data_IF_116129578460
#
_entry.id   IF_116129578460
#
_cell.length_a   1.000
_cell.length_b   1.000
_cell.length_c   1.000
_cell.angle_alpha   90.00
_cell.angle_beta   90.00
_cell.angle_gamma   90.00
#
_symmetry.space_group_name_H-M   'P 1'
#
loop_
_entity.id
_entity.type
_entity.pdbx_description
1 polymer ?
#
# COMPACT_ATOMS: atom_id res chain seq x y z
N UNK A 1 -81.34 -57.76 -21.70
CA UNK A 1 -81.97 -57.26 -20.16
C UNK A 1 -80.27 -57.52 -18.74
N UNK A 2 -79.59 -56.41 -19.03
CA UNK A 2 -78.81 -56.51 -17.76
C UNK A 2 -78.00 -54.97 -17.77
N UNK A 3 -78.32 -54.22 -16.90
CA UNK A 3 -77.87 -52.61 -16.88
C UNK A 3 -76.57 -52.83 -16.16
N UNK A 4 -75.50 -52.18 -16.22
CA UNK A 4 -74.83 -51.26 -15.40
C UNK A 4 -73.92 -50.73 -16.05
N UNK A 5 -73.98 -49.25 -16.67
CA UNK A 5 -73.92 -47.58 -15.77
C UNK A 5 -72.59 -47.50 -15.52
N UNK A 6 -72.36 -46.27 -16.09
CA UNK A 6 -71.46 -45.15 -15.45
C UNK A 6 -69.66 -44.86 -15.52
N UNK A 7 -68.91 -44.26 -15.21
CA UNK A 7 -69.03 -42.84 -15.85
C UNK A 7 -67.63 -42.24 -16.65
N UNK A 8 -67.57 -41.10 -16.69
CA UNK A 8 -66.48 -40.06 -17.13
C UNK A 8 -65.62 -40.19 -17.59
N UNK A 9 -65.38 -39.32 -19.01
CA UNK A 9 -64.26 -38.79 -19.71
C UNK A 9 -64.12 -37.82 -18.75
N UNK A 10 -62.80 -37.69 -18.12
CA UNK A 10 -61.92 -36.76 -17.68
C UNK A 10 -60.13 -36.83 -17.96
N UNK A 11 -59.63 -35.26 -18.42
CA UNK A 11 -59.01 -34.72 -19.46
C UNK A 11 -57.65 -35.61 -18.68
N UNK A 12 -57.04 -36.35 -19.37
CA UNK A 12 -55.29 -36.42 -19.38
C UNK A 12 -54.22 -34.93 -19.41
N UNK A 13 -54.32 -34.73 -18.30
CA UNK A 13 -53.53 -33.69 -17.77
C UNK A 13 -52.31 -34.23 -16.86
N UNK A 14 -51.19 -34.75 -17.76
CA UNK A 14 -50.13 -34.94 -17.36
C UNK A 14 -49.86 -33.76 -16.57
N UNK A 15 -49.17 -33.83 -14.86
CA UNK A 15 -48.64 -32.65 -14.31
C UNK A 15 -47.13 -33.12 -14.36
N UNK A 16 -46.53 -32.45 -15.53
CA UNK A 16 -45.26 -32.10 -15.76
C UNK A 16 -44.79 -31.81 -14.48
N UNK A 17 -44.89 -32.38 -13.72
CA UNK A 17 -43.62 -32.16 -12.39
C UNK A 17 -41.84 -31.47 -12.94
N UNK A 18 -42.29 -30.27 -13.32
CA UNK A 18 -40.63 -29.55 -13.56
C UNK A 18 -40.19 -29.56 -11.95
N UNK A 19 -39.49 -30.26 -12.12
CA UNK A 19 -38.50 -30.23 -10.56
C UNK A 19 -37.81 -29.26 -11.45
N UNK A 20 -37.57 -27.91 -11.02
CA UNK A 20 -36.62 -26.90 -11.47
C UNK A 20 -35.99 -26.93 -9.83
N UNK A 21 -35.36 -27.99 -9.66
CA UNK A 21 -34.54 -27.64 -8.32
C UNK A 21 -33.62 -27.00 -9.01
N UNK A 22 -33.79 -25.38 -8.81
CA UNK A 22 -32.29 -24.77 -8.85
C UNK A 22 -31.67 -24.96 -7.51
N UNK A 23 -30.91 -26.38 -7.27
CA UNK A 23 -29.38 -26.06 -6.53
C UNK A 23 -28.95 -24.93 -7.38
N UNK A 24 -28.55 -23.82 -6.95
CA UNK A 24 -27.79 -23.15 -6.63
C UNK A 24 -26.57 -24.12 -6.11
N UNK A 25 -25.72 -24.90 -6.89
CA UNK A 25 -24.65 -25.61 -6.66
C UNK A 25 -23.38 -23.90 -6.58
N UNK A 26 -23.80 -23.82 -5.16
CA UNK A 26 -22.69 -23.17 -4.84
C UNK A 26 -21.01 -23.62 -4.84
N UNK A 27 -20.85 -23.47 -6.05
CA UNK A 27 -19.65 -24.20 -5.73
C UNK A 27 -18.77 -23.93 -5.53
N UNK A 28 -18.03 -24.69 -4.46
CA UNK A 28 -17.34 -24.32 -3.32
C UNK A 28 -15.84 -22.93 -3.74
N UNK A 29 -15.80 -22.17 -3.24
CA UNK A 29 -14.70 -21.11 -3.29
C UNK A 29 -13.55 -21.50 -3.67
N UNK A 30 -12.86 -21.93 -4.25
CA UNK A 30 -11.48 -22.70 -4.35
C UNK A 30 -10.43 -22.08 -3.71
N UNK A 31 -10.79 -20.52 -3.88
CA UNK A 31 -9.53 -19.62 -3.68
C UNK A 31 -10.18 -19.38 -1.93
N UNK A 32 -8.78 -20.18 -1.14
CA UNK A 32 -9.44 -20.07 -0.11
C UNK A 32 -7.83 -18.63 0.36
N UNK A 33 -7.88 -18.63 1.83
CA UNK A 33 -7.30 -17.21 2.51
C UNK A 33 -5.52 -17.80 2.29
N UNK A 34 -5.52 -19.17 1.98
CA UNK A 34 -4.12 -19.50 1.97
C UNK A 34 -3.43 -19.45 0.72
N UNK A 35 -4.27 -20.32 -0.23
CA UNK A 35 -3.75 -19.95 -1.58
C UNK A 35 -3.32 -18.12 -1.95
N UNK A 36 -3.94 -17.35 -1.84
CA UNK A 36 -4.31 -15.73 -1.34
C UNK A 36 -3.11 -15.56 -0.86
N UNK A 37 -2.67 -15.87 0.86
CA UNK A 37 -1.45 -15.67 1.32
C UNK A 37 -0.24 -16.14 0.35
N UNK A 38 -0.06 -17.64 0.21
CA UNK A 38 0.66 -17.86 -1.21
C UNK A 38 1.03 -17.06 -2.30
N UNK A 39 -0.04 -16.94 -3.01
CA UNK A 39 0.41 -16.12 -4.35
C UNK A 39 0.99 -13.96 -4.35
N UNK A 40 0.23 -14.24 -2.40
CA UNK A 40 0.84 -12.34 -1.97
C UNK A 40 1.98 -12.23 -2.08
N UNK A 41 2.88 -13.23 -0.92
CA UNK A 41 3.63 -13.53 -0.42
C UNK A 41 4.68 -13.75 -1.26
N UNK A 42 4.31 -14.60 -2.79
CA UNK A 42 5.28 -14.66 -3.65
C UNK A 42 5.13 -13.90 -4.66
N UNK A 43 4.87 -12.53 -4.65
CA UNK A 43 5.16 -11.51 -5.48
C UNK A 43 5.87 -10.44 -4.86
N UNK A 44 7.13 -10.51 -5.33
CA UNK A 44 8.20 -9.01 -5.66
C UNK A 44 7.70 -8.33 -4.98
N UNK A 45 6.69 -7.62 -6.06
CA UNK A 45 5.86 -6.06 -6.04
C UNK A 45 5.12 -6.06 -4.65
N UNK A 46 4.61 -6.95 -4.34
CA UNK A 46 3.83 -7.06 -3.15
C UNK A 46 4.31 -7.46 -1.49
N UNK A 47 5.53 -7.51 -1.60
CA UNK A 47 6.58 -8.10 -0.81
C UNK A 47 7.38 -6.74 -0.42
N UNK A 48 7.85 -6.16 -1.60
CA UNK A 48 8.31 -4.68 -1.30
C UNK A 48 7.87 -3.28 -0.76
N UNK A 49 6.78 -3.37 -0.77
CA UNK A 49 5.75 -3.04 -0.04
C UNK A 49 6.29 -2.54 1.31
N UNK A 50 6.20 -4.02 1.62
CA UNK A 50 6.09 -3.70 3.10
C UNK A 50 7.53 -3.66 3.88
N UNK A 51 8.21 -4.29 3.58
CA UNK A 51 10.04 -4.15 3.27
C UNK A 51 10.57 -2.24 3.69
N UNK A 52 9.56 -2.18 2.86
CA UNK A 52 10.04 -0.31 2.48
C UNK A 52 9.05 0.67 3.25
N UNK A 53 7.93 -0.21 3.77
CA UNK A 53 7.20 0.65 4.85
C UNK A 53 7.67 0.32 6.22
N UNK A 54 8.35 -0.72 6.37
CA UNK A 54 9.27 -1.26 7.87
C UNK A 54 10.40 -0.37 7.66
N UNK A 55 11.11 0.60 8.33
CA UNK A 55 12.56 1.28 8.28
C UNK A 55 13.32 0.39 9.11
N UNK A 56 12.74 -0.34 9.98
CA UNK A 56 13.76 -1.17 10.41
C UNK A 56 14.46 -0.82 11.95
N UNK A 57 15.42 -1.10 11.98
CA UNK A 57 16.22 -0.93 13.55
C UNK A 57 17.04 0.36 13.74
N UNK A 58 15.70 1.15 13.57
CA UNK A 58 16.00 2.23 14.60
C UNK A 58 16.52 3.27 15.58
N UNK A 59 17.08 1.64 16.80
CA UNK A 59 16.90 1.97 17.84
C UNK A 59 18.09 1.59 18.70
N UNK A 60 18.85 2.26 18.64
CA UNK A 60 20.24 1.82 19.39
C UNK A 60 20.93 2.48 20.32
N UNK A 61 20.24 3.23 20.77
CA UNK A 61 20.27 4.46 21.99
C UNK A 61 19.29 4.20 23.51
N UNK A 62 20.11 4.81 24.37
CA UNK A 62 19.08 4.77 25.81
C UNK A 62 18.53 6.47 25.76
N UNK A 63 17.70 6.68 26.56
CA UNK A 63 17.57 7.86 27.45
C UNK A 63 15.89 8.93 27.25
N UNK A 64 15.68 9.56 28.20
CA UNK A 64 15.30 10.31 29.15
C UNK A 64 14.13 11.20 28.43
N UNK A 65 13.21 11.78 28.57
CA UNK A 65 11.98 12.66 28.22
C UNK A 65 12.19 13.81 28.83
N UNK A 66 12.18 15.40 28.55
CA UNK A 66 11.75 16.42 28.86
C UNK A 66 10.42 16.81 27.66
N UNK A 67 9.93 17.85 28.51
CA UNK A 67 8.63 18.75 27.25
C UNK A 67 9.45 19.72 26.35
N UNK A 68 10.05 19.67 25.07
CA UNK A 68 11.01 20.68 24.96
C UNK A 68 10.30 20.48 22.98
N UNK A 69 10.80 21.17 22.14
CA UNK A 69 10.84 20.76 21.01
C UNK A 69 11.65 19.92 20.30
N UNK A 70 11.13 19.35 18.89
CA UNK A 70 12.33 18.16 18.87
C UNK A 70 12.79 18.56 17.57
N UNK A 71 14.11 18.30 17.44
CA UNK A 71 14.78 18.40 16.12
C UNK A 71 15.19 17.31 15.39
N UNK A 72 14.53 16.11 14.64
CA UNK A 72 14.45 15.12 14.53
C UNK A 72 16.04 14.95 13.21
N UNK A 73 16.51 13.62 13.58
CA UNK A 73 18.28 13.33 12.78
C UNK A 73 17.72 12.45 11.88
N UNK A 74 16.88 11.63 12.65
CA UNK A 74 16.98 10.29 12.10
C UNK A 74 15.16 9.91 12.64
N UNK A 75 14.19 9.45 11.58
CA UNK A 75 12.58 9.22 11.51
C UNK A 75 12.75 7.69 11.03
N UNK A 76 12.29 7.00 11.71
CA UNK A 76 12.04 5.43 11.13
C UNK A 76 10.71 4.63 11.90
N UNK A 77 9.91 4.25 11.01
CA UNK A 77 9.22 3.29 11.68
C UNK A 77 9.82 1.88 11.41
N UNK A 78 8.93 0.97 12.84
CA UNK A 78 9.62 -0.29 13.31
C UNK A 78 8.07 -0.94 13.10
N UNK A 79 7.94 -2.11 12.60
CA UNK A 79 6.51 -2.84 12.55
C UNK A 79 6.82 -3.78 13.16
N UNK A 80 5.88 -4.46 13.94
CA UNK A 80 5.78 -5.21 14.97
C UNK A 80 5.05 -6.49 14.86
N UNK A 81 3.85 -6.20 14.47
CA UNK A 81 2.65 -7.21 13.72
C UNK A 81 2.16 -6.84 12.45
N UNK A 82 2.22 -7.85 11.72
CA UNK A 82 1.31 -7.46 10.07
C UNK A 82 0.13 -8.27 10.55
N UNK A 83 -0.68 -8.00 9.97
CA UNK A 83 -2.10 -8.75 9.85
C UNK A 83 -2.92 -8.32 8.78
N UNK A 84 -2.94 -9.29 7.82
CA UNK A 84 -3.22 -9.18 6.56
C UNK A 84 -5.04 -10.11 6.48
N UNK A 85 -5.78 -9.29 5.77
CA UNK A 85 -7.53 -9.63 5.77
C UNK A 85 -7.67 -9.16 3.97
N UNK A 86 -8.83 -10.21 4.00
CA UNK A 86 -8.98 -10.75 2.51
C UNK A 86 -10.65 -10.73 2.47
N UNK A 87 -11.16 -9.68 1.37
CA UNK A 87 -12.59 -9.50 0.64
C UNK A 87 -12.11 -9.69 -0.58
N UNK A 88 -13.10 -10.77 -0.86
CA UNK A 88 -13.19 -11.38 -2.81
C UNK A 88 -13.98 -11.89 -2.85
N UNK A 89 -14.57 -11.36 -4.00
CA UNK A 89 -15.13 -11.28 -4.93
C UNK A 89 -14.55 -12.31 -6.18
N UNK A 90 -15.35 -13.22 -6.19
CA UNK A 90 -15.06 -14.47 -7.65
C UNK A 90 -15.89 -14.68 -8.66
N UNK A 91 -15.58 -14.41 -9.77
CA UNK A 91 -16.29 -14.62 -10.69
C UNK A 91 -16.26 -15.09 -12.07
N UNK A 92 -16.39 -16.42 -12.44
CA UNK A 92 -15.98 -17.68 -12.91
C UNK A 92 -14.20 -17.97 -12.54
N UNK A 93 -13.71 -17.80 -13.48
CA UNK A 93 -12.09 -17.38 -13.62
C UNK A 93 -11.03 -16.64 -13.45
N UNK A 94 -12.36 -15.43 -13.10
CA UNK A 94 -11.41 -14.10 -12.23
C UNK A 94 -11.90 -13.92 -11.05
N UNK A 95 -11.26 -13.50 -10.14
CA UNK A 95 -11.07 -13.16 -8.67
C UNK A 95 -11.07 -11.54 -8.47
N UNK A 96 -11.52 -10.85 -7.73
CA UNK A 96 -11.13 -9.59 -7.44
C UNK A 96 -11.49 -10.00 -5.91
N UNK A 97 -9.83 -9.05 -5.31
CA UNK A 97 -9.46 -9.46 -3.71
C UNK A 97 -9.45 -7.91 -3.43
N UNK A 98 -9.69 -7.37 -2.47
CA UNK A 98 -9.14 -6.04 -1.51
C UNK A 98 -8.50 -6.83 -0.67
N UNK A 99 -7.31 -6.95 -0.40
CA UNK A 99 -6.01 -6.75 0.85
C UNK A 99 -6.12 -5.86 1.84
N UNK A 100 -6.35 -6.28 2.86
CA UNK A 100 -6.05 -5.09 3.82
C UNK A 100 -5.17 -5.88 4.83
N UNK A 101 -4.05 -4.86 4.51
CA UNK A 101 -2.91 -4.51 5.55
C UNK A 101 -2.83 -4.37 6.77
N UNK A 102 -3.21 -4.61 7.82
CA UNK A 102 -3.23 -3.66 9.29
C UNK A 102 -1.59 -3.94 9.95
N UNK A 103 -1.10 -2.73 9.79
CA UNK A 103 0.52 -2.93 10.59
C UNK A 103 0.54 -1.97 11.94
N UNK A 104 0.95 -2.80 12.56
CA UNK A 104 1.01 -2.62 14.32
C UNK A 104 2.65 -2.21 14.65
N UNK A 105 2.88 -1.09 14.83
CA UNK A 105 4.32 -0.96 15.54
C UNK A 105 4.35 0.30 16.17
N UNK A 106 5.69 1.35 15.84
CA UNK A 106 6.21 2.43 16.37
C UNK A 106 6.63 3.24 15.46
N UNK A 107 6.65 4.43 15.52
CA UNK A 107 7.23 5.73 14.79
C UNK A 107 8.76 6.18 16.07
N UNK A 108 9.74 5.79 15.33
CA UNK A 108 10.65 6.50 16.03
C UNK A 108 11.44 7.73 15.73
N UNK A 109 11.85 8.25 16.59
CA UNK A 109 12.38 10.05 16.19
C UNK A 109 13.79 9.96 17.13
N UNK A 110 14.75 9.76 16.37
CA UNK A 110 16.09 10.10 17.01
C UNK A 110 16.69 11.57 16.65
N UNK A 111 16.41 12.55 17.64
CA UNK A 111 16.60 13.86 17.36
C UNK A 111 17.60 14.60 18.51
N UNK A 112 17.55 15.83 18.92
CA UNK A 112 17.82 16.67 19.59
C UNK A 112 16.94 17.32 20.15
N UNK A 113 16.87 18.23 21.35
CA UNK A 113 16.33 18.91 21.85
C UNK A 113 16.50 20.83 21.61
N UNK A 114 17.85 20.43 21.29
CA UNK A 114 18.35 21.98 20.52
C UNK A 114 18.69 21.54 19.81
N UNK A 115 18.13 22.97 18.79
CA UNK A 115 18.22 23.30 17.36
C UNK A 115 19.90 22.99 16.86
N UNK A 116 20.07 22.36 15.54
CA UNK A 116 21.08 21.81 15.00
C UNK A 116 21.87 23.52 14.03
N UNK A 117 22.47 24.23 14.59
CA UNK A 117 23.07 25.17 14.01
C UNK A 117 23.76 24.83 12.97
N UNK A 118 23.94 25.65 11.75
CA UNK A 118 24.85 25.57 10.48
C UNK A 118 26.47 25.89 10.90
N UNK A 119 27.48 24.48 10.79
CA UNK A 119 28.10 24.61 11.65
C UNK A 119 28.55 23.64 12.68
N UNK A 120 27.58 23.23 13.01
CA UNK A 120 27.48 21.47 14.17
C UNK A 120 28.47 20.58 13.31
N UNK A 121 29.30 20.42 14.17
CA UNK A 121 29.70 18.82 13.59
C UNK A 121 29.49 17.36 14.29
N UNK A 122 28.31 17.82 15.56
CA UNK A 122 28.30 16.79 15.65
C UNK A 122 26.40 16.42 15.47
N UNK A 123 25.91 15.38 14.50
CA UNK A 123 24.75 14.71 14.36
C UNK A 123 24.46 14.15 15.07
N UNK A 124 24.77 13.62 15.87
CA UNK A 124 24.76 12.55 17.27
C UNK A 124 23.27 12.85 17.64
N UNK A 125 21.98 12.22 17.83
CA UNK A 125 20.74 12.26 18.57
C UNK A 125 21.23 12.42 20.19
N UNK A 126 20.62 13.12 20.93
CA UNK A 126 20.68 13.00 22.38
C UNK A 126 19.39 12.81 22.76
N UNK A 127 18.15 12.12 21.67
CA UNK A 127 16.75 11.78 22.70
C UNK A 127 16.70 10.96 21.55
N UNK A 128 15.74 9.79 22.13
CA UNK A 128 14.81 9.00 21.14
C UNK A 128 13.30 8.87 21.51
N UNK A 129 12.37 9.13 20.63
CA UNK A 129 11.06 9.62 20.71
C UNK A 129 10.35 8.34 19.90
N UNK A 130 9.53 7.47 20.85
CA UNK A 130 8.74 6.40 20.46
C UNK A 130 7.00 6.59 20.31
N UNK A 131 6.65 6.67 19.54
CA UNK A 131 5.06 6.71 19.07
C UNK A 131 4.55 5.14 18.74
N UNK A 132 3.66 4.61 19.86
CA UNK A 132 3.09 3.30 19.02
C UNK A 132 1.80 4.35 18.02
N UNK A 133 1.78 3.20 16.78
CA UNK A 133 0.91 3.35 15.69
C UNK A 133 0.19 2.07 15.25
N UNK A 134 -1.11 2.48 14.82
CA UNK A 134 -1.53 1.61 14.40
C UNK A 134 -1.96 2.09 12.63
N UNK A 135 -1.40 1.73 11.55
CA UNK A 135 -1.70 1.91 10.26
C UNK A 135 -2.64 0.66 9.34
N UNK A 136 -3.45 1.39 8.59
CA UNK A 136 -4.10 -0.01 7.87
C UNK A 136 -3.79 0.51 6.10
N UNK A 137 -3.47 0.14 5.22
CA UNK A 137 -3.13 -0.58 3.85
C UNK A 137 -4.32 -1.22 3.47
N UNK A 138 -4.70 -0.57 2.24
CA UNK A 138 -5.54 -1.15 1.44
C UNK A 138 -4.70 -1.51 -0.12
N UNK A 139 -5.04 -2.35 -0.62
CA UNK A 139 -5.02 -2.79 -2.08
C UNK A 139 -5.31 -3.74 -2.54
N UNK A 140 -6.34 -3.78 -4.24
CA UNK A 140 -7.04 -4.15 -4.67
C UNK A 140 -6.09 -4.99 -5.45
N UNK A 141 -6.19 -6.67 -5.43
CA UNK A 141 -5.07 -7.29 -6.77
C UNK A 141 -6.35 -8.07 -7.37
N UNK A 142 -5.96 -8.47 -8.46
CA UNK A 142 -6.95 -9.41 -9.41
C UNK A 142 -6.27 -10.76 -9.75
N UNK A 143 -6.84 -11.66 -10.05
CA UNK A 143 -6.36 -13.08 -10.18
C UNK A 143 -7.46 -13.76 -11.21
N UNK A 144 -6.57 -14.28 -11.70
CA UNK A 144 -6.92 -14.71 -13.20
C UNK A 144 -6.80 -16.50 -13.04
N UNK A 145 -7.69 -17.62 -12.96
CA UNK A 145 -7.14 -18.69 -13.59
C UNK A 145 -6.61 -18.94 -14.85
N UNK A 146 -5.12 -19.43 -14.76
CA UNK A 146 -4.98 -19.99 -16.22
C UNK A 146 -4.85 -21.37 -16.66
N UNK A 147 -4.66 -22.15 -15.83
CA UNK A 147 -4.81 -23.88 -16.02
C UNK A 147 -5.64 -24.40 -14.90
N UNK A 148 -5.65 -25.73 -14.84
CA UNK A 148 -6.19 -26.78 -13.88
C UNK A 148 -6.16 -26.42 -13.06
N UNK A 149 -7.09 -27.06 -11.66
CA UNK A 149 -7.45 -26.70 -10.03
C UNK A 149 -6.77 -27.29 -9.77
N UNK A 150 -6.22 -28.57 -10.53
CA UNK A 150 -5.24 -29.52 -9.61
C UNK A 150 -3.31 -29.02 -9.65
N UNK A 151 -3.28 -28.25 -10.47
CA UNK A 151 -2.09 -26.86 -10.78
C UNK A 151 -1.75 -26.77 -9.25
N UNK A 152 -0.26 -26.61 -9.02
CA UNK A 152 0.10 -25.20 -7.89
C UNK A 152 -0.90 -24.42 -7.92
N UNK A 153 -1.43 -23.80 -6.70
CA UNK A 153 -2.07 -22.48 -6.31
C UNK A 153 -3.62 -22.99 -6.68
N UNK A 154 -3.88 -23.97 -7.16
CA UNK A 154 -5.60 -24.53 -8.28
C UNK A 154 -5.52 -23.16 -9.67
N UNK A 155 -4.55 -23.25 -10.04
CA UNK A 155 -4.37 -22.42 -11.31
C UNK A 155 -4.56 -21.41 -11.53
N UNK A 156 -4.82 -20.24 -10.15
CA UNK A 156 -4.73 -18.78 -10.26
C UNK A 156 -3.23 -18.47 -10.26
N UNK A 157 -3.38 -16.93 -10.97
CA UNK A 157 -2.18 -16.43 -11.07
C UNK A 157 -2.27 -15.04 -10.85
N UNK A 158 -1.73 -13.81 -10.25
CA UNK A 158 -1.75 -12.89 -10.35
C UNK A 158 -1.92 -11.91 -11.73
N UNK A 159 -3.03 -11.74 -12.40
CA UNK A 159 -3.19 -10.49 -13.27
C UNK A 159 -2.75 -9.01 -13.32
N UNK A 160 -3.18 -8.27 -11.88
CA UNK A 160 -3.32 -7.34 -11.73
C UNK A 160 -3.44 -6.80 -10.47
N UNK A 161 -2.58 -5.18 -9.54
CA UNK A 161 -2.48 -5.10 -8.70
C UNK A 161 -2.74 -3.80 -8.78
N UNK A 162 -3.45 -2.89 -7.93
CA UNK A 162 -3.35 -1.23 -7.80
C UNK A 162 -2.58 -0.92 -6.85
N UNK A 163 -2.52 0.48 -6.88
CA UNK A 163 -1.16 1.05 -6.06
C UNK A 163 -2.06 1.06 -4.16
N UNK A 164 -0.96 0.56 -3.21
CA UNK A 164 -1.53 0.37 -2.20
C UNK A 164 -1.65 1.93 -1.41
N UNK A 165 -2.93 1.84 -0.57
CA UNK A 165 -3.29 3.32 -0.07
C UNK A 165 -3.06 2.96 1.39
N UNK A 166 -2.76 3.82 2.28
CA UNK A 166 -2.57 3.79 3.69
C UNK A 166 -3.22 4.87 4.35
N UNK A 167 -3.62 4.96 5.93
CA UNK A 167 -3.75 5.79 6.21
C UNK A 167 -3.57 5.03 8.41
N UNK A 168 -2.85 5.66 9.13
CA UNK A 168 -3.68 5.71 10.74
C UNK A 168 -4.59 6.38 10.72
N UNK A 169 -5.26 6.14 12.00
CA UNK A 169 -6.61 6.13 12.74
C UNK A 169 -6.92 7.69 12.98
N UNK A 170 -5.67 8.47 13.04
CA UNK A 170 -6.03 9.71 13.14
C UNK A 170 -5.45 10.38 11.68
N UNK A 171 -6.36 11.22 10.77
CA UNK A 171 -6.21 11.95 9.82
C UNK A 171 -6.18 13.10 9.63
N UNK A 172 -4.96 13.95 10.45
CA UNK A 172 -4.97 14.71 10.57
C UNK A 172 -4.12 15.31 9.29
N UNK A 173 -3.41 14.44 7.97
CA UNK A 173 -3.20 14.57 6.91
C UNK A 173 -3.27 13.41 5.48
N UNK A 174 -3.93 14.07 4.51
CA UNK A 174 -4.00 12.97 3.48
C UNK A 174 -3.37 12.91 2.11
N UNK A 175 -2.80 12.34 1.71
CA UNK A 175 -2.14 12.44 0.28
C UNK A 175 -3.27 12.28 -0.63
N UNK A 176 -3.47 13.04 -1.55
CA UNK A 176 -4.54 13.60 -2.49
C UNK A 176 -4.12 13.34 -3.97
N UNK A 177 -2.96 13.44 -4.51
CA UNK A 177 -2.19 13.37 -6.13
C UNK A 177 -0.62 13.08 -5.71
N UNK A 178 -0.25 12.24 -6.54
CA UNK A 178 1.36 12.22 -7.01
C UNK A 178 1.57 12.18 -8.23
N UNK A 179 2.64 12.86 -8.66
CA UNK A 179 2.80 12.88 -9.92
C UNK A 179 4.25 12.38 -9.81
N UNK A 180 4.59 11.79 -10.99
CA UNK A 180 6.06 10.77 -10.96
C UNK A 180 6.53 11.57 -12.72
N UNK A 181 7.34 12.54 -12.74
CA UNK A 181 7.73 13.25 -13.95
C UNK A 181 9.61 12.30 -14.52
N UNK A 182 9.50 11.92 -15.34
CA UNK A 182 10.62 11.27 -16.19
C UNK A 182 11.09 12.47 -17.81
N UNK A 183 12.02 12.76 -17.71
CA UNK A 183 12.00 13.53 -18.96
C UNK A 183 12.04 12.65 -19.66
N UNK A 184 11.77 13.30 -21.03
CA UNK A 184 11.05 12.66 -22.35
C UNK A 184 9.78 11.24 -22.33
N UNK A 185 9.37 11.79 -20.96
CA UNK A 185 8.27 10.94 -21.01
C UNK A 185 7.05 11.26 -20.06
N UNK A 186 5.75 11.18 -20.65
CA UNK A 186 4.58 11.56 -19.94
C UNK A 186 4.23 11.39 -17.97
N UNK A 187 3.76 12.48 -17.64
CA UNK A 187 4.15 12.30 -16.18
C UNK A 187 3.15 11.17 -15.73
N UNK A 188 3.26 10.28 -14.69
CA UNK A 188 2.51 9.63 -14.43
C UNK A 188 1.63 10.37 -13.05
N UNK A 189 0.31 10.16 -13.20
CA UNK A 189 -0.51 11.10 -12.10
C UNK A 189 -1.19 10.21 -12.07
N UNK A 190 -1.38 10.37 -10.44
CA UNK A 190 -1.86 9.24 -9.48
C UNK A 190 -3.36 10.02 -8.78
N UNK A 191 -4.34 9.78 -8.77
CA UNK A 191 -4.92 10.54 -7.87
C UNK A 191 -6.17 9.71 -7.04
N UNK A 192 -6.18 8.26 -7.38
CA UNK A 192 -6.97 7.21 -7.14
C UNK A 192 -6.12 5.89 -6.73
N UNK A 193 -5.17 5.71 -5.78
CA UNK A 193 -4.78 4.17 -5.83
C UNK A 193 -5.29 3.30 -5.56
N UNK A 194 -5.98 3.12 -5.34
CA UNK A 194 -6.93 1.50 -5.54
C UNK A 194 -7.83 1.21 -6.54
N UNK A 195 -7.66 2.52 -7.41
CA UNK A 195 -8.72 2.14 -8.89
C UNK A 195 -7.55 2.66 -10.00
N UNK A 196 -6.60 2.79 -9.28
CA UNK A 196 -5.25 2.79 -10.29
C UNK A 196 -4.55 1.24 -10.66
N UNK A 197 -4.83 0.29 -11.90
CA UNK A 197 -4.15 -0.71 -11.45
C UNK A 197 -3.06 -0.69 -12.35
N UNK A 198 -1.60 -1.66 -12.17
CA UNK A 198 -1.03 -2.41 -13.34
C UNK A 198 -0.97 -3.29 -13.71
N UNK A 199 -1.37 -4.22 -14.85
CA UNK A 199 -1.29 -5.41 -15.41
C UNK A 199 0.02 -5.98 -15.26
N UNK A 200 0.30 -7.27 -14.59
CA UNK A 200 1.72 -7.65 -14.22
C UNK A 200 2.07 -8.25 -15.10
N UNK A 201 2.81 -8.38 -15.91
CA UNK A 201 3.46 -8.65 -17.36
C UNK A 201 2.81 -8.82 -18.72
N UNK A 202 1.87 -7.62 -18.88
CA UNK A 202 1.79 -6.78 -19.74
C UNK A 202 2.64 -5.62 -20.23
N UNK A 203 2.85 -6.16 -22.05
CA UNK A 203 3.81 -5.07 -22.50
C UNK A 203 3.31 -3.74 -22.13
N UNK A 204 2.20 -3.53 -22.35
CA UNK A 204 1.56 -1.91 -22.40
C UNK A 204 1.21 -1.55 -20.91
N UNK A 205 0.63 -2.12 -20.19
CA UNK A 205 0.21 -2.13 -18.81
C UNK A 205 0.95 -2.09 -17.91
N UNK A 206 2.06 -2.84 -17.78
CA UNK A 206 2.68 -3.48 -16.59
C UNK A 206 3.24 -2.25 -15.80
N UNK A 207 4.37 -2.85 -14.82
CA UNK A 207 4.70 -1.79 -13.90
C UNK A 207 5.22 -0.87 -14.97
N UNK A 208 5.48 0.45 -14.52
CA UNK A 208 6.35 1.15 -15.30
C UNK A 208 7.81 0.95 -14.73
N UNK A 209 8.59 1.42 -16.11
CA UNK A 209 10.13 0.71 -16.29
C UNK A 209 11.14 1.78 -15.60
N UNK A 210 11.88 1.42 -15.38
CA UNK A 210 13.40 2.42 -14.90
C UNK A 210 13.93 1.63 -15.55
N UNK A 211 15.58 2.58 -15.91
CA UNK A 211 16.41 2.39 -16.06
C UNK A 211 17.25 2.78 -14.88
N UNK A 212 18.34 2.30 -14.61
CA UNK A 212 19.73 2.56 -14.03
C UNK A 212 20.05 4.14 -14.24
N UNK A 213 20.26 5.05 -13.76
CA UNK A 213 20.08 6.23 -13.71
C UNK A 213 19.34 7.30 -13.86
N UNK A 214 17.54 6.46 -14.46
CA UNK A 214 16.74 7.34 -14.47
C UNK A 214 16.45 8.48 -13.56
N UNK A 215 16.15 9.55 -13.78
CA UNK A 215 15.79 10.41 -12.78
C UNK A 215 14.43 10.46 -12.71
N UNK A 216 14.01 11.05 -11.61
CA UNK A 216 12.82 10.89 -11.68
C UNK A 216 12.11 12.28 -10.17
N UNK A 217 11.40 13.17 -11.31
CA UNK A 217 11.21 13.84 -10.15
C UNK A 217 9.83 13.51 -9.40
N UNK A 218 9.59 13.77 -8.36
CA UNK A 218 8.16 13.35 -7.74
C UNK A 218 7.63 14.51 -6.99
N UNK A 219 6.33 14.95 -7.43
CA UNK A 219 5.60 15.63 -6.50
C UNK A 219 4.79 15.05 -5.65
N UNK A 220 4.11 15.66 -4.83
CA UNK A 220 3.31 14.54 -3.39
C UNK A 220 2.00 15.79 -3.24
N UNK A 221 1.31 15.89 -3.70
CA UNK A 221 0.16 16.75 -3.27
C UNK A 221 -0.60 15.85 -1.99
N UNK A 222 -1.18 17.08 -1.01
CA UNK A 222 -1.72 16.75 0.43
C UNK A 222 -2.43 17.72 1.01
N UNK A 223 -3.53 17.36 1.81
CA UNK A 223 -4.17 18.34 2.45
C UNK A 223 -3.32 17.92 3.84
N UNK A 224 -3.68 19.16 4.88
CA UNK A 224 -2.96 18.65 6.50
C UNK A 224 -3.59 20.04 6.97
N UNK A 225 -4.33 19.54 8.41
CA UNK A 225 -4.86 20.38 9.19
C UNK A 225 -4.35 21.47 10.29
N UNK A 226 -2.95 21.64 9.50
CA UNK A 226 -1.61 22.59 10.15
C UNK A 226 -1.24 23.35 8.87
N UNK A 227 -0.76 24.80 9.55
CA UNK A 227 -0.24 25.70 8.38
C UNK A 227 1.69 24.95 8.28
N UNK A 228 1.87 24.36 9.83
CA UNK A 228 3.41 23.97 9.84
C UNK A 228 4.44 22.99 8.72
N UNK A 229 5.13 23.03 8.26
CA UNK A 229 5.78 21.80 7.51
C UNK A 229 5.78 20.45 7.99
N UNK A 230 5.51 19.70 6.93
CA UNK A 230 4.85 18.12 7.35
C UNK A 230 5.92 17.67 7.15
N UNK A 231 6.42 16.19 7.53
CA UNK A 231 7.28 15.45 7.30
C UNK A 231 6.70 14.50 6.22
N UNK A 232 7.27 14.75 4.79
CA UNK A 232 7.11 13.87 3.63
C UNK A 232 8.24 13.28 3.25
N UNK A 233 8.12 11.73 3.24
CA UNK A 233 9.33 11.05 2.54
C UNK A 233 9.19 9.97 1.92
N UNK A 234 10.23 9.97 1.06
CA UNK A 234 10.40 8.70 -0.04
C UNK A 234 11.03 7.70 0.30
N UNK A 235 10.76 6.21 0.24
CA UNK A 235 11.66 5.37 0.43
C UNK A 235 11.53 3.76 0.12
N UNK A 236 12.48 3.13 -0.62
CA UNK A 236 12.70 2.73 -2.17
C UNK A 236 13.73 1.42 -2.33
N UNK A 237 14.05 0.63 -2.96
CA UNK A 237 14.80 -0.54 -3.18
C UNK A 237 14.11 -1.40 -2.25
N UNK A 238 15.14 -2.13 -1.57
CA UNK A 238 14.91 -3.58 -0.68
C UNK A 238 16.40 -3.99 0.01
N UNK A 239 15.83 -4.87 1.15
CA UNK A 239 17.11 -5.30 0.80
C UNK A 239 17.19 -6.99 0.28
N UNK A 240 18.50 -7.22 0.08
CA UNK A 240 18.36 -8.39 -0.56
C UNK A 240 19.95 -9.18 -0.54
N UNK A 241 19.62 -10.03 0.16
CA UNK A 241 20.89 -10.95 0.41
C UNK A 241 21.74 -10.06 1.32
N UNK A 242 20.99 -9.72 2.71
CA UNK A 242 21.81 -9.06 3.84
C UNK A 242 22.35 -7.54 3.50
N UNK A 243 22.49 -7.17 2.15
CA UNK A 243 22.71 -5.89 1.57
C UNK A 243 21.51 -5.18 1.50
N UNK A 244 21.85 -3.52 2.40
CA UNK A 244 20.71 -2.79 2.14
C UNK A 244 20.86 -2.11 0.69
N UNK A 245 19.91 -2.40 0.03
CA UNK A 245 19.07 -1.44 -1.22
C UNK A 245 18.70 -0.40 -1.19
N UNK A 246 18.15 -0.33 0.43
CA UNK A 246 16.97 0.31 0.64
C UNK A 246 17.63 2.03 1.01
N UNK A 247 16.92 3.01 0.41
CA UNK A 247 17.31 4.52 0.47
C UNK A 247 15.87 4.99 0.97
N UNK A 248 15.92 5.87 2.05
CA UNK A 248 15.03 6.70 2.53
C UNK A 248 15.38 8.53 1.87
N UNK A 249 14.48 9.27 1.43
CA UNK A 249 14.69 10.84 1.17
C UNK A 249 13.68 11.46 1.89
N UNK A 250 13.85 13.03 2.12
CA UNK A 250 12.92 13.73 2.38
C UNK A 250 12.69 14.45 1.42
N UNK A 251 11.25 14.74 1.05
CA UNK A 251 10.97 15.98 0.03
C UNK A 251 10.97 17.47 0.72
N UNK A 252 10.86 18.21 0.03
CA UNK A 252 11.21 19.43 0.58
C UNK A 252 9.98 20.33 -0.42
N UNK A 253 8.98 20.83 1.00
CA UNK A 253 8.13 21.64 0.41
C UNK A 253 8.14 22.77 -0.26
N UNK A 254 7.48 22.59 -1.57
CA UNK A 254 7.31 23.99 -2.40
C UNK A 254 6.23 24.48 -2.39
N UNK A 255 4.65 24.58 -1.77
CA UNK A 255 4.29 25.09 -2.03
C UNK A 255 2.86 25.20 -0.41
N UNK A 256 2.25 25.81 -0.13
CA UNK A 256 1.48 25.72 1.08
C UNK A 256 0.53 26.70 1.01
N UNK A 257 -0.88 26.78 1.13
CA UNK A 257 -2.03 27.52 0.99
C UNK A 257 -2.94 27.36 1.38
N UNK A 258 -3.80 27.96 2.46
CA UNK A 258 -5.05 27.71 3.14
C UNK A 258 -5.65 27.54 2.02
N UNK A 259 -6.46 26.23 2.47
CA UNK A 259 -8.00 26.30 1.68
C UNK A 259 -9.07 25.89 2.78
N UNK A 260 -10.16 26.87 2.87
CA UNK A 260 -10.95 26.61 3.71
C UNK A 260 -10.16 26.76 5.64
N UNK A 261 -10.70 25.37 6.09
CA UNK A 261 -9.85 24.94 7.47
C UNK A 261 -8.61 24.26 7.24
N UNK A 262 -8.47 23.79 6.13
CA UNK A 262 -7.56 22.96 5.98
C UNK A 262 -6.01 23.68 5.00
N UNK A 263 -5.01 23.13 5.07
CA UNK A 263 -3.80 23.45 3.94
C UNK A 263 -3.36 22.34 2.73
N UNK A 264 -3.24 22.74 1.80
CA UNK A 264 -2.91 22.22 0.65
C UNK A 264 -1.38 22.80 0.17
N UNK A 265 -0.86 21.48 -0.03
CA UNK A 265 0.81 21.22 0.44
C UNK A 265 1.21 20.69 -0.56
N UNK A 266 2.53 21.53 -1.25
CA UNK A 266 3.13 20.36 -2.50
C UNK A 266 4.69 20.10 -2.02
N UNK A 267 4.55 19.08 -1.93
CA UNK A 267 5.69 18.37 -1.65
C UNK A 267 6.90 18.13 -2.83
N UNK A 268 7.90 18.26 -3.16
CA UNK A 268 8.78 17.73 -4.04
C UNK A 268 10.29 17.47 -3.62
N UNK A 269 10.13 16.46 -4.66
CA UNK A 269 12.01 15.89 -4.21
C UNK A 269 12.52 14.80 -5.84
N UNK A 270 13.84 14.90 -6.11
CA UNK A 270 14.45 13.99 -6.92
C UNK A 270 14.47 12.96 -6.47
N UNK A 271 14.67 11.80 -7.32
CA UNK A 271 15.54 10.33 -6.68
C UNK A 271 15.68 9.80 -8.34
N UNK A 272 16.42 8.52 -7.59
CA UNK A 272 17.69 8.04 -8.94
C UNK A 272 17.38 6.39 -8.55
N UNK A 273 17.20 5.50 -10.10
CA UNK A 273 17.56 4.43 -9.43
C UNK A 273 19.07 4.59 -9.11
N UNK A 274 20.06 4.00 -8.80
CA UNK A 274 21.08 4.12 -9.22
C UNK A 274 22.06 2.72 -9.36
N UNK A 275 23.08 3.18 -9.91
CA UNK A 275 24.05 2.18 -11.64
C UNK A 275 24.12 0.81 -10.47
N UNK A 276 24.02 0.58 -9.23
CA UNK A 276 23.66 -1.03 -8.62
C UNK A 276 22.63 -1.31 -8.18
N UNK A 277 21.38 -0.70 -8.53
CA UNK A 277 19.97 -1.07 -8.55
C UNK A 277 19.69 -2.65 -9.06
N UNK A 278 19.34 -3.64 -8.23
CA UNK A 278 19.40 -5.04 -8.75
C UNK A 278 17.65 -4.72 -10.03
N UNK A 279 18.02 -5.82 -10.25
CA UNK A 279 16.93 -6.01 -11.72
C UNK A 279 15.81 -6.48 -10.92
N UNK A 280 14.51 -6.17 -11.20
CA UNK A 280 12.92 -6.52 -10.67
C UNK A 280 12.02 -5.93 -10.19
N UNK A 281 11.21 -6.26 -9.91
CA UNK A 281 10.12 -5.38 -9.35
C UNK A 281 10.08 -4.98 -7.61
N UNK A 282 9.98 -3.58 -7.61
CA UNK A 282 9.23 -2.94 -6.45
C UNK A 282 8.80 -2.16 -6.04
N UNK A 283 8.83 -1.43 -5.07
CA UNK A 283 7.88 -0.69 -4.51
C UNK A 283 8.78 0.69 -4.04
N UNK A 284 7.95 1.76 -4.51
CA UNK A 284 8.17 2.88 -3.39
C UNK A 284 7.11 3.45 -2.66
N UNK A 285 7.28 3.91 -1.48
CA UNK A 285 6.50 4.06 -0.34
C UNK A 285 7.14 5.37 0.22
N UNK A 286 5.53 6.39 -0.34
CA UNK A 286 5.10 7.76 0.22
C UNK A 286 4.48 7.77 1.56
N UNK A 287 5.39 8.49 2.41
CA UNK A 287 4.94 8.65 3.95
C UNK A 287 5.16 10.35 4.06
N UNK A 288 3.20 10.23 4.44
CA UNK A 288 3.36 11.86 5.09
C UNK A 288 3.08 12.06 6.53
N UNK A 289 3.65 12.45 6.93
CA UNK A 289 3.17 12.36 8.44
C UNK A 289 3.30 13.79 9.09
N UNK A 290 2.32 14.44 9.94
CA UNK A 290 2.07 15.88 10.16
C UNK A 290 3.22 16.32 10.99
N UNK A 291 3.74 17.57 10.74
CA UNK A 291 4.48 17.91 11.79
C UNK A 291 4.49 17.90 12.63
N UNK A 292 3.10 18.21 13.78
CA UNK A 292 3.21 17.75 15.36
C UNK A 292 3.08 16.01 15.29
N UNK A 293 3.45 14.95 14.98
CA UNK A 293 4.07 13.95 15.11
C UNK A 293 4.99 13.57 15.14
N UNK A 294 6.28 14.85 14.53
CA UNK A 294 7.20 14.27 14.09
C UNK A 294 8.35 15.21 15.29
N UNK A 295 7.13 16.48 15.44
CA UNK A 295 8.62 17.65 15.94
C UNK A 295 7.96 17.63 17.43
N UNK A 296 7.15 17.01 17.72
CA UNK A 296 6.73 17.05 19.22
C UNK A 296 6.95 15.85 19.77
N UNK A 297 7.72 15.31 21.25
CA UNK A 297 6.88 14.57 22.46
C UNK A 297 6.07 13.75 21.94
N UNK A 298 5.20 14.53 22.05
CA UNK A 298 3.47 13.78 22.61
C UNK A 298 2.63 13.86 21.23
N UNK A 299 0.98 13.20 20.96
CA UNK A 299 0.52 13.04 20.13
C UNK A 299 0.55 12.13 19.30
N UNK A 300 -0.55 11.54 18.56
CA UNK A 300 -0.46 10.30 18.15
C UNK A 300 0.20 10.91 16.99
N UNK A 301 0.33 9.33 16.45
CA UNK A 301 1.16 9.32 14.95
C UNK A 301 -0.10 9.16 13.95
N UNK A 302 -0.35 10.82 13.26
CA UNK A 302 -0.96 10.73 11.78
C UNK A 302 -0.38 10.63 10.89
N UNK A 303 -0.24 9.96 9.44
CA UNK A 303 0.29 9.49 8.54
C UNK A 303 -1.05 9.42 7.38
N UNK A 304 -0.22 9.79 6.47
CA UNK A 304 -0.87 8.96 4.93
C UNK A 304 0.27 8.45 3.87
N UNK A 305 0.05 7.57 3.94
CA UNK A 305 0.90 6.63 2.80
C UNK A 305 0.66 5.75 1.67
N UNK A 306 1.11 5.95 0.18
CA UNK A 306 0.99 5.92 -0.83
C UNK A 306 1.77 4.78 -0.97
N UNK A 307 1.96 3.63 -2.13
CA UNK A 307 2.87 2.81 -2.43
C UNK A 307 2.55 3.01 -4.09
N UNK A 308 3.97 3.09 -4.84
CA UNK A 308 3.80 3.25 -6.02
C UNK A 308 5.00 1.79 -6.55
N UNK A 309 4.32 0.49 -7.26
CA UNK A 309 5.26 -0.22 -8.00
C UNK A 309 6.05 0.54 -8.74
N UNK A 310 7.46 -0.09 -9.57
CA UNK A 310 7.40 0.16 -10.16
C UNK A 310 8.96 -1.32 -10.73
N UNK A 311 9.75 -1.44 -12.03
CA UNK A 311 10.65 -2.26 -12.34
C UNK A 311 11.66 -2.09 -13.28
N UNK A 312 12.59 -2.35 -12.66
CA UNK A 312 13.85 -2.07 -12.92
C UNK A 312 14.72 -3.33 -13.96
N UNK A 313 15.01 -2.84 -14.83
CA UNK A 313 15.52 -3.52 -16.10
C UNK A 313 16.80 -2.81 -16.65
#
# INVERSE_FOLDING_TARGET
MKQKLLILISALIIPFIILSCKSSVNEPDYLDDAILSSLIESDDAILNFDENFDDGDATSFLVGKVQTDLYPIKVGRRITKMERTFDRQVVGDSAKVTVTTKFTGYLIIAGKFNPINPGDTSYLPDTIITKPFVETVKRNVTFIRTSSRNDRNRGWKLQAISLPEGSTSVKNIQITKIEALVPGKDPLVITSPLDTYFFVGDPNKDLPSRKRNDEVTLKVYLTSNSPKEDFVTLTYGRKIAGQTYKIKRKLNLVSSVQVGDKWEKVYQGGWNIFVVHPLGRFHSVINAVTNETIFSVEGNVSSSTWGIPYKVN
#
